data_IF_373729477044
#
_entry.id   IF_373729477044
#
_cell.length_a   1.000
_cell.length_b   1.000
_cell.length_c   1.000
_cell.angle_alpha   90.00
_cell.angle_beta   90.00
_cell.angle_gamma   90.00
#
_symmetry.space_group_name_H-M   'P 1'
#
loop_
_entity.id
_entity.type
_entity.pdbx_description
1 polymer ?
2 water ?
#
# COMPACT_ATOMS: atom_id res chain seq x y z
N UNK A 1 -4.20 18.31 -0.64
CA UNK A 1 -5.18 17.96 -1.66
C UNK A 1 -6.56 18.54 -1.31
N UNK A 2 -7.21 19.17 -2.28
CA UNK A 2 -8.50 19.82 -2.06
C UNK A 2 -9.61 18.82 -1.77
N UNK A 3 -9.73 17.84 -2.66
CA UNK A 3 -10.78 16.83 -2.56
C UNK A 3 -10.35 15.72 -1.61
N UNK A 4 -11.30 15.20 -0.84
CA UNK A 4 -11.02 14.04 -0.01
C UNK A 4 -10.47 12.90 -0.86
N UNK A 5 -11.05 12.71 -2.05
CA UNK A 5 -10.67 11.58 -2.89
C UNK A 5 -9.20 11.69 -3.28
N UNK A 6 -8.76 12.90 -3.56
CA UNK A 6 -7.37 13.16 -3.90
C UNK A 6 -6.45 12.82 -2.74
N UNK A 7 -6.87 13.17 -1.52
CA UNK A 7 -6.05 12.90 -0.34
C UNK A 7 -5.95 11.41 -0.13
N UNK A 8 -7.07 10.71 -0.27
CA UNK A 8 -7.07 9.26 -0.13
C UNK A 8 -6.14 8.63 -1.17
N UNK A 9 -6.23 9.12 -2.39
CA UNK A 9 -5.35 8.65 -3.48
C UNK A 9 -3.89 8.81 -3.12
N UNK A 10 -3.53 9.98 -2.62
CA UNK A 10 -2.15 10.26 -2.24
C UNK A 10 -1.64 9.34 -1.14
N UNK A 11 -2.43 9.19 -0.08
CA UNK A 11 -2.04 8.30 1.00
C UNK A 11 -1.83 6.89 0.46
N UNK A 12 -2.76 6.44 -0.39
CA UNK A 12 -2.67 5.09 -0.94
C UNK A 12 -1.44 4.95 -1.84
N UNK A 13 -1.21 5.94 -2.69
CA UNK A 13 -0.05 5.86 -3.57
C UNK A 13 1.25 5.75 -2.76
N UNK A 14 1.34 6.55 -1.71
CA UNK A 14 2.54 6.59 -0.88
C UNK A 14 2.72 5.27 -0.16
N UNK A 15 1.62 4.72 0.36
CA UNK A 15 1.68 3.43 1.05
C UNK A 15 2.13 2.31 0.10
N UNK A 16 1.64 2.35 -1.13
CA UNK A 16 1.99 1.30 -2.08
C UNK A 16 3.45 1.39 -2.48
N UNK A 17 3.97 2.59 -2.62
CA UNK A 17 5.37 2.74 -2.97
C UNK A 17 6.27 2.21 -1.86
N UNK A 18 5.88 2.44 -0.61
CA UNK A 18 6.64 1.92 0.52
C UNK A 18 6.72 0.39 0.47
N UNK A 19 5.63 -0.30 0.14
CA UNK A 19 5.65 -1.78 0.09
C UNK A 19 6.50 -2.31 -1.06
N UNK A 20 6.36 -1.71 -2.22
CA UNK A 20 7.27 -2.00 -3.29
C UNK A 20 8.53 -1.31 -2.79
N UNK A 21 9.60 -1.29 -3.56
CA UNK A 21 10.77 -0.57 -3.09
C UNK A 21 11.52 -1.21 -1.93
N UNK A 22 12.76 -0.78 -1.77
CA UNK A 22 13.77 -1.51 -1.01
C UNK A 22 14.56 -0.56 -0.10
N UNK A 23 14.50 -0.80 1.20
CA UNK A 23 15.16 0.09 2.16
C UNK A 23 16.68 -0.07 2.17
N UNK A 24 17.20 -0.74 1.15
CA UNK A 24 18.63 -0.97 1.02
C UNK A 24 19.43 0.32 0.91
N UNK A 25 18.78 1.38 0.44
CA UNK A 25 19.44 2.66 0.32
C UNK A 25 20.02 3.10 1.66
N UNK A 26 19.31 2.76 2.73
CA UNK A 26 19.76 3.10 4.08
C UNK A 26 21.03 2.34 4.47
N UNK A 27 21.09 1.07 4.13
CA UNK A 27 22.28 0.25 4.41
C UNK A 27 23.50 0.73 3.62
N UNK A 28 23.28 1.39 2.49
CA UNK A 28 24.38 1.92 1.68
C UNK A 28 25.12 3.06 2.37
N UNK A 29 24.42 3.83 3.20
CA UNK A 29 25.03 4.95 3.89
C UNK A 29 25.95 4.48 5.02
N UNK A 30 26.09 3.17 5.17
CA UNK A 30 26.96 2.59 6.17
C UNK A 30 27.97 1.68 5.51
N UNK A 31 28.08 1.79 4.19
CA UNK A 31 29.05 1.02 3.43
C UNK A 31 30.40 1.74 3.38
N UNK A 32 30.39 3.03 3.70
CA UNK A 32 31.61 3.83 3.62
C UNK A 32 31.88 4.32 2.21
N UNK A 33 31.01 3.95 1.28
CA UNK A 33 31.14 4.41 -0.09
C UNK A 33 30.72 5.87 -0.17
N UNK A 34 31.63 6.73 -0.60
CA UNK A 34 31.33 8.14 -0.70
C UNK A 34 30.64 8.47 -2.01
N UNK A 35 30.04 9.65 -2.08
CA UNK A 35 29.47 10.13 -3.32
C UNK A 35 28.04 9.65 -3.54
N UNK A 36 27.42 9.16 -2.48
CA UNK A 36 26.02 8.75 -2.53
C UNK A 36 25.16 9.80 -1.83
N UNK A 37 24.25 10.42 -2.58
CA UNK A 37 23.49 11.54 -2.05
C UNK A 37 22.17 11.14 -1.38
N UNK A 38 21.56 10.06 -1.88
CA UNK A 38 20.29 9.58 -1.34
C UNK A 38 19.28 9.36 -2.45
N UNK A 39 18.06 8.96 -2.07
CA UNK A 39 16.99 8.76 -3.04
C UNK A 39 16.37 10.10 -3.44
N UNK A 40 15.77 10.16 -4.62
CA UNK A 40 15.07 11.36 -5.05
C UNK A 40 13.96 11.71 -4.06
N UNK A 41 13.32 10.69 -3.50
CA UNK A 41 12.28 10.94 -2.49
C UNK A 41 12.82 11.71 -1.29
N UNK A 42 14.12 11.56 -0.99
CA UNK A 42 14.69 12.25 0.15
C UNK A 42 15.19 13.63 -0.23
N UNK A 43 15.23 13.89 -1.53
CA UNK A 43 15.94 15.07 -2.03
C UNK A 43 15.01 16.12 -2.65
N UNK A 44 13.74 15.77 -2.82
CA UNK A 44 12.79 16.64 -3.49
C UNK A 44 11.69 17.02 -2.51
N UNK A 45 11.32 18.29 -2.47
CA UNK A 45 10.22 18.77 -1.63
C UNK A 45 9.15 19.41 -2.50
N UNK A 46 7.89 19.13 -2.21
CA UNK A 46 6.78 19.69 -2.95
C UNK A 46 6.45 21.08 -2.38
N UNK A 47 6.35 22.08 -3.24
CA UNK A 47 6.18 23.46 -2.77
C UNK A 47 4.75 23.75 -2.35
N UNK A 48 3.81 23.01 -2.93
CA UNK A 48 2.39 23.29 -2.79
C UNK A 48 1.58 22.00 -2.76
N UNK A 49 0.85 21.80 -1.67
CA UNK A 49 0.08 20.59 -1.44
C UNK A 49 -0.88 20.24 -2.58
N UNK A 50 -1.32 21.24 -3.32
CA UNK A 50 -2.21 21.03 -4.46
C UNK A 50 -1.61 20.06 -5.49
N UNK A 51 -0.28 20.01 -5.53
CA UNK A 51 0.42 19.18 -6.53
C UNK A 51 1.07 17.94 -5.95
N UNK A 52 0.77 17.65 -4.67
CA UNK A 52 1.39 16.51 -4.01
C UNK A 52 1.13 15.19 -4.72
N UNK A 53 -0.12 14.97 -5.13
CA UNK A 53 -0.44 13.73 -5.84
C UNK A 53 0.20 13.72 -7.23
N UNK A 54 0.11 14.84 -7.94
CA UNK A 54 0.71 14.91 -9.28
C UNK A 54 2.19 14.59 -9.27
N UNK A 55 2.91 15.10 -8.27
CA UNK A 55 4.35 14.86 -8.16
C UNK A 55 4.64 13.42 -7.72
N UNK A 56 3.88 12.89 -6.78
CA UNK A 56 4.02 11.48 -6.41
C UNK A 56 3.87 10.60 -7.64
N UNK A 57 2.81 10.83 -8.42
CA UNK A 57 2.55 10.04 -9.62
C UNK A 57 3.63 10.24 -10.68
N UNK A 58 4.02 11.50 -10.92
CA UNK A 58 4.99 11.73 -11.98
C UNK A 58 6.38 11.18 -11.67
N UNK A 59 6.75 11.16 -10.39
CA UNK A 59 8.00 10.56 -9.98
C UNK A 59 7.91 9.04 -10.07
N UNK A 60 6.80 8.49 -9.59
CA UNK A 60 6.62 7.04 -9.59
C UNK A 60 7.81 6.35 -8.95
N UNK A 61 8.30 5.30 -9.60
CA UNK A 61 9.41 4.52 -9.05
C UNK A 61 10.71 5.29 -8.98
N UNK A 62 10.79 6.39 -9.73
CA UNK A 62 12.01 7.18 -9.72
C UNK A 62 12.27 7.71 -8.32
N UNK A 63 11.22 7.86 -7.53
CA UNK A 63 11.37 8.31 -6.15
C UNK A 63 12.37 7.45 -5.38
N UNK A 64 12.47 6.18 -5.74
CA UNK A 64 13.37 5.24 -5.05
C UNK A 64 14.76 5.16 -5.66
N UNK A 65 14.98 5.86 -6.78
CA UNK A 65 16.31 5.88 -7.41
C UNK A 65 17.31 6.63 -6.54
N UNK A 66 18.55 6.18 -6.52
CA UNK A 66 19.58 6.74 -5.65
C UNK A 66 20.51 7.60 -6.47
N UNK A 67 20.62 8.87 -6.10
CA UNK A 67 21.49 9.82 -6.80
C UNK A 67 22.93 9.66 -6.30
N UNK A 68 23.87 9.47 -7.23
CA UNK A 68 25.29 9.32 -6.88
C UNK A 68 26.16 10.24 -7.75
N UNK A 69 27.40 10.44 -7.32
CA UNK A 69 28.32 11.36 -7.99
C UNK A 69 28.60 10.92 -9.42
N UNK A 70 28.96 9.66 -9.60
CA UNK A 70 29.29 9.17 -10.94
C UNK A 70 29.10 7.65 -11.09
N UNK A 71 29.44 7.13 -12.27
CA UNK A 71 29.18 5.71 -12.54
C UNK A 71 30.09 4.79 -11.73
N UNK A 72 31.21 5.33 -11.26
CA UNK A 72 32.11 4.52 -10.44
C UNK A 72 31.46 4.28 -9.09
N UNK A 73 30.80 5.31 -8.55
CA UNK A 73 30.07 5.15 -7.29
C UNK A 73 28.96 4.12 -7.46
N UNK A 74 28.28 4.15 -8.60
CA UNK A 74 27.19 3.20 -8.85
C UNK A 74 27.71 1.78 -8.87
N UNK A 75 28.81 1.55 -9.58
CA UNK A 75 29.35 0.19 -9.67
C UNK A 75 29.86 -0.29 -8.30
N UNK A 76 30.45 0.58 -7.50
CA UNK A 76 30.86 0.17 -6.16
C UNK A 76 29.66 -0.19 -5.32
N UNK A 77 28.62 0.62 -5.39
CA UNK A 77 27.41 0.40 -4.61
C UNK A 77 26.73 -0.91 -5.02
N UNK A 78 26.73 -1.20 -6.32
CA UNK A 78 26.16 -2.45 -6.81
C UNK A 78 26.94 -3.67 -6.30
N UNK A 79 28.26 -3.56 -6.22
CA UNK A 79 29.05 -4.66 -5.65
C UNK A 79 28.68 -4.90 -4.19
N UNK A 80 28.45 -3.80 -3.46
CA UNK A 80 28.10 -3.89 -2.06
C UNK A 80 26.73 -4.56 -1.89
N UNK A 81 25.77 -4.14 -2.71
CA UNK A 81 24.44 -4.75 -2.68
C UNK A 81 24.53 -6.25 -2.90
N UNK A 82 25.38 -6.66 -3.84
CA UNK A 82 25.50 -8.07 -4.17
C UNK A 82 26.15 -8.84 -3.03
N UNK A 83 27.24 -8.30 -2.49
CA UNK A 83 27.97 -8.99 -1.44
C UNK A 83 27.10 -9.21 -0.21
N UNK A 84 26.29 -8.22 0.12
CA UNK A 84 25.50 -8.22 1.34
C UNK A 84 24.06 -8.67 1.11
N UNK A 85 23.76 -9.10 -0.12
CA UNK A 85 22.44 -9.62 -0.47
C UNK A 85 21.33 -8.66 -0.09
N UNK A 86 21.45 -7.42 -0.57
CA UNK A 86 20.52 -6.36 -0.21
C UNK A 86 19.55 -6.01 -1.35
N UNK A 87 19.41 -6.91 -2.30
CA UNK A 87 18.51 -6.67 -3.42
C UNK A 87 19.06 -5.69 -4.43
N UNK A 88 18.16 -4.98 -5.10
CA UNK A 88 18.53 -4.11 -6.22
C UNK A 88 18.18 -2.65 -5.99
N UNK A 89 18.99 -1.78 -6.58
CA UNK A 89 18.68 -0.35 -6.66
C UNK A 89 19.03 0.19 -8.04
N UNK A 90 18.37 1.30 -8.39
CA UNK A 90 18.65 2.05 -9.59
C UNK A 90 19.42 3.30 -9.21
N UNK A 91 20.56 3.51 -9.86
CA UNK A 91 21.43 4.63 -9.51
C UNK A 91 21.43 5.68 -10.60
N UNK A 92 21.45 6.95 -10.19
CA UNK A 92 21.48 8.09 -11.11
C UNK A 92 22.81 8.84 -10.98
N UNK A 93 23.77 8.58 -11.89
CA UNK A 93 25.10 9.19 -11.79
C UNK A 93 25.06 10.59 -12.38
N UNK A 94 25.43 11.58 -11.58
CA UNK A 94 25.22 12.96 -11.97
C UNK A 94 25.93 13.34 -13.25
N UNK A 95 27.06 12.70 -13.51
CA UNK A 95 27.84 13.00 -14.73
C UNK A 95 27.29 12.32 -15.97
N UNK A 96 26.37 11.37 -15.79
CA UNK A 96 25.88 10.60 -16.93
C UNK A 96 24.42 10.88 -17.19
N UNK A 97 23.67 11.10 -16.12
CA UNK A 97 22.22 11.11 -16.21
C UNK A 97 21.71 12.28 -17.05
N UNK A 98 20.83 11.99 -17.99
CA UNK A 98 20.40 13.00 -18.96
C UNK A 98 19.15 13.76 -18.56
N UNK A 99 19.27 15.08 -18.35
CA UNK A 99 18.10 15.90 -18.03
C UNK A 99 17.12 15.91 -19.19
N UNK A 100 15.82 16.00 -18.88
CA UNK A 100 14.78 16.16 -19.88
C UNK A 100 14.28 17.58 -19.77
N UNK A 101 13.58 18.06 -20.81
CA UNK A 101 13.09 19.44 -20.80
C UNK A 101 11.69 19.55 -21.40
N UNK A 102 10.95 20.53 -20.92
CA UNK A 102 9.62 20.81 -21.47
C UNK A 102 9.79 21.62 -22.75
N UNK A 103 9.08 21.22 -23.80
CA UNK A 103 9.13 21.94 -25.06
C UNK A 103 7.71 22.19 -25.55
N UNK A 104 6.92 22.83 -24.70
CA UNK A 104 5.55 23.17 -25.04
C UNK A 104 4.96 24.08 -23.98
N UNK A 105 3.77 24.59 -24.23
CA UNK A 105 3.10 25.48 -23.28
C UNK A 105 1.77 24.87 -22.84
N UNK A 106 1.70 23.53 -22.87
CA UNK A 106 0.48 22.82 -22.52
C UNK A 106 0.06 23.02 -21.07
N UNK A 107 1.03 23.23 -20.18
CA UNK A 107 0.69 23.42 -18.79
C UNK A 107 1.87 23.76 -17.92
N UNK A 108 1.76 23.43 -16.64
CA UNK A 108 2.75 23.85 -15.65
C UNK A 108 3.84 22.80 -15.49
N UNK A 109 5.10 23.17 -15.80
CA UNK A 109 6.20 22.23 -15.60
C UNK A 109 6.28 21.73 -14.17
N UNK A 110 6.39 20.41 -14.02
CA UNK A 110 6.41 19.85 -12.67
C UNK A 110 7.57 20.37 -11.84
N UNK A 111 8.71 20.64 -12.47
CA UNK A 111 9.86 21.14 -11.75
C UNK A 111 9.57 22.48 -11.09
N UNK A 112 8.58 23.21 -11.59
CA UNK A 112 8.24 24.51 -11.02
C UNK A 112 7.62 24.40 -9.63
N UNK A 113 7.10 23.23 -9.29
CA UNK A 113 6.40 23.09 -8.03
C UNK A 113 7.15 22.27 -6.99
N UNK A 114 8.45 22.08 -7.22
CA UNK A 114 9.31 21.38 -6.27
C UNK A 114 10.57 22.19 -5.96
N UNK A 115 11.19 21.84 -4.85
CA UNK A 115 12.46 22.42 -4.43
C UNK A 115 13.47 21.31 -4.26
N UNK A 116 14.71 21.59 -4.63
CA UNK A 116 15.76 20.59 -4.59
C UNK A 116 17.08 21.32 -4.64
N UNK A 117 18.14 20.66 -4.20
CA UNK A 117 19.47 21.24 -4.22
C UNK A 117 19.95 21.32 -5.67
N UNK A 118 20.45 22.48 -6.08
CA UNK A 118 20.95 22.67 -7.45
C UNK A 118 21.98 21.61 -7.83
N UNK A 119 22.73 21.14 -6.85
CA UNK A 119 23.75 20.13 -7.09
C UNK A 119 23.24 18.86 -7.78
N UNK A 120 22.00 18.48 -7.48
CA UNK A 120 21.43 17.24 -8.05
C UNK A 120 20.46 17.52 -9.19
N UNK A 121 20.55 18.71 -9.75
CA UNK A 121 19.60 19.12 -10.76
C UNK A 121 19.49 18.15 -11.94
N UNK A 122 20.60 17.53 -12.34
CA UNK A 122 20.55 16.65 -13.50
C UNK A 122 19.67 15.44 -13.22
N UNK A 123 19.71 14.97 -11.99
CA UNK A 123 18.91 13.82 -11.57
C UNK A 123 17.44 14.18 -11.45
N UNK A 124 17.17 15.37 -10.92
CA UNK A 124 15.78 15.82 -10.80
C UNK A 124 15.14 16.08 -12.15
N UNK A 125 15.90 16.71 -13.06
CA UNK A 125 15.37 17.00 -14.38
C UNK A 125 15.28 15.74 -15.24
N UNK A 126 16.13 14.77 -14.97
CA UNK A 126 15.96 13.47 -15.63
C UNK A 126 14.59 12.88 -15.26
N UNK A 127 14.20 12.98 -13.99
CA UNK A 127 12.95 12.36 -13.55
C UNK A 127 11.71 13.17 -13.93
N UNK A 128 11.81 14.49 -13.80
CA UNK A 128 10.63 15.34 -13.89
C UNK A 128 10.73 16.47 -14.91
N UNK A 129 11.87 16.54 -15.59
CA UNK A 129 12.20 17.67 -16.46
C UNK A 129 11.32 17.90 -17.68
N UNK A 130 10.67 16.87 -18.18
CA UNK A 130 9.74 17.09 -19.27
C UNK A 130 8.30 16.78 -18.89
N UNK A 131 8.04 16.70 -17.58
CA UNK A 131 6.68 16.50 -17.11
C UNK A 131 5.91 17.81 -16.96
N UNK A 132 4.70 17.83 -17.51
CA UNK A 132 3.80 18.93 -17.36
C UNK A 132 2.56 18.51 -16.60
N UNK A 133 2.10 19.39 -15.70
CA UNK A 133 0.90 19.15 -14.93
C UNK A 133 -0.27 19.83 -15.64
N UNK A 134 -1.32 19.05 -15.88
CA UNK A 134 -2.53 19.53 -16.51
C UNK A 134 -3.72 19.21 -15.59
N UNK A 135 -4.84 19.89 -15.81
CA UNK A 135 -5.95 19.81 -14.87
C UNK A 135 -6.82 18.55 -14.95
N UNK A 136 -6.95 17.97 -16.14
CA UNK A 136 -7.77 16.77 -16.30
C UNK A 136 -7.43 15.92 -17.53
N UNK A 137 -8.10 14.79 -17.67
CA UNK A 137 -7.83 13.88 -18.79
C UNK A 137 -8.26 14.52 -20.12
N UNK A 138 -9.27 15.36 -20.07
CA UNK A 138 -9.76 16.04 -21.26
C UNK A 138 -8.67 16.94 -21.85
N UNK A 139 -8.13 17.82 -21.03
CA UNK A 139 -7.07 18.74 -21.44
C UNK A 139 -5.75 18.05 -21.73
N UNK A 140 -5.78 16.72 -21.88
CA UNK A 140 -4.55 15.98 -22.09
C UNK A 140 -4.53 15.20 -23.40
N UNK A 141 -5.68 14.68 -23.80
CA UNK A 141 -5.74 13.72 -24.90
C UNK A 141 -5.11 14.17 -26.23
N UNK A 142 -5.20 15.45 -26.58
CA UNK A 142 -4.59 15.92 -27.82
C UNK A 142 -3.08 15.69 -27.90
N UNK A 143 -2.40 15.66 -26.75
CA UNK A 143 -0.94 15.63 -26.73
C UNK A 143 -0.34 14.27 -26.37
N UNK A 144 -1.20 13.25 -26.28
CA UNK A 144 -0.72 11.90 -25.97
C UNK A 144 0.37 11.49 -26.96
N UNK A 145 1.55 11.22 -26.44
CA UNK A 145 2.66 10.79 -27.28
C UNK A 145 3.63 11.91 -27.64
N UNK A 146 3.27 13.14 -27.31
CA UNK A 146 4.16 14.26 -27.63
C UNK A 146 4.57 15.08 -26.41
N UNK A 147 3.84 14.96 -25.30
CA UNK A 147 4.19 15.67 -24.08
C UNK A 147 4.01 14.72 -22.89
N UNK A 148 4.96 14.69 -21.97
CA UNK A 148 4.73 13.93 -20.72
C UNK A 148 3.85 14.76 -19.79
N UNK A 149 2.70 14.18 -19.40
CA UNK A 149 1.74 14.91 -18.58
C UNK A 149 1.29 14.08 -17.39
N UNK A 150 0.96 14.77 -16.31
CA UNK A 150 0.32 14.12 -15.17
C UNK A 150 -0.89 15.00 -14.85
N UNK A 151 -2.04 14.39 -14.59
CA UNK A 151 -3.20 15.20 -14.21
C UNK A 151 -3.16 15.45 -12.72
N UNK A 152 -3.88 16.47 -12.26
CA UNK A 152 -3.89 16.80 -10.86
C UNK A 152 -4.43 15.63 -10.03
N UNK A 153 -5.28 14.82 -10.65
CA UNK A 153 -5.91 13.71 -9.95
C UNK A 153 -5.16 12.39 -10.10
N UNK A 154 -4.09 12.41 -10.89
CA UNK A 154 -3.13 11.32 -10.88
C UNK A 154 -3.09 10.38 -12.06
N UNK A 155 -3.64 10.77 -13.19
CA UNK A 155 -3.40 10.00 -14.41
C UNK A 155 -2.03 10.39 -14.95
N UNK A 156 -1.35 9.42 -15.57
CA UNK A 156 0.01 9.66 -16.10
C UNK A 156 0.06 9.34 -17.58
N UNK A 157 0.61 10.28 -18.35
CA UNK A 157 0.79 10.13 -19.78
C UNK A 157 2.28 10.22 -20.05
N UNK A 158 2.90 9.09 -20.34
CA UNK A 158 4.33 9.11 -20.64
C UNK A 158 4.50 9.72 -22.02
N UNK A 159 5.66 10.28 -22.29
CA UNK A 159 5.85 10.95 -23.59
C UNK A 159 5.73 9.94 -24.73
N UNK A 160 6.05 8.69 -24.41
CA UNK A 160 6.00 7.56 -25.33
C UNK A 160 4.59 7.31 -25.85
N UNK A 161 3.59 7.69 -25.07
CA UNK A 161 2.22 7.42 -25.42
C UNK A 161 1.55 6.44 -24.46
N UNK A 162 2.29 5.94 -23.48
CA UNK A 162 1.77 5.00 -22.47
C UNK A 162 0.88 5.74 -21.47
N UNK A 163 -0.30 5.19 -21.22
CA UNK A 163 -1.29 5.85 -20.36
C UNK A 163 -1.57 5.03 -19.12
N UNK A 164 -1.41 5.65 -17.95
CA UNK A 164 -1.65 4.96 -16.67
C UNK A 164 -2.78 5.64 -15.92
N UNK A 165 -3.72 4.84 -15.45
CA UNK A 165 -4.86 5.38 -14.74
C UNK A 165 -5.51 4.35 -13.85
N UNK A 166 -6.41 4.83 -12.97
CA UNK A 166 -7.10 4.02 -12.00
C UNK A 166 -6.85 4.52 -10.59
N UNK A 167 -7.65 4.04 -9.64
CA UNK A 167 -7.48 4.45 -8.26
C UNK A 167 -6.31 3.76 -7.60
N UNK A 168 -5.52 4.54 -6.87
CA UNK A 168 -4.57 3.96 -5.93
C UNK A 168 -5.30 3.37 -4.74
N UNK A 169 -6.38 4.00 -4.32
CA UNK A 169 -7.01 3.59 -3.06
C UNK A 169 -7.79 2.31 -3.29
N UNK A 170 -7.70 1.43 -2.30
CA UNK A 170 -8.28 0.11 -2.44
C UNK A 170 -9.73 0.12 -1.97
N UNK A 171 -10.46 -0.92 -2.33
CA UNK A 171 -11.87 -1.03 -1.95
C UNK A 171 -12.02 -1.09 -0.43
N UNK A 172 -11.21 -1.95 0.20
CA UNK A 172 -11.29 -2.17 1.63
C UNK A 172 -12.53 -2.94 2.05
N UNK A 173 -12.60 -3.34 3.32
CA UNK A 173 -13.81 -3.97 3.83
C UNK A 173 -14.96 -2.99 3.71
N UNK A 174 -16.15 -3.48 3.36
CA UNK A 174 -17.36 -2.66 3.34
C UNK A 174 -17.70 -2.15 4.74
N UNK A 175 -18.19 -0.92 4.80
CA UNK A 175 -18.58 -0.33 6.08
C UNK A 175 -20.02 0.15 6.01
N UNK A 176 -20.85 -0.37 6.93
CA UNK A 176 -22.26 -0.02 6.96
C UNK A 176 -22.40 1.48 6.90
N UNK A 177 -23.30 1.96 6.05
CA UNK A 177 -23.64 3.37 6.09
C UNK A 177 -24.57 3.60 7.29
N UNK A 178 -25.36 2.58 7.61
CA UNK A 178 -26.22 2.63 8.79
C UNK A 178 -25.34 2.62 10.04
N UNK A 179 -25.67 3.42 11.04
CA UNK A 179 -24.95 3.40 12.31
C UNK A 179 -25.44 2.24 13.17
N UNK A 180 -24.90 1.06 12.94
CA UNK A 180 -25.38 -0.16 13.59
C UNK A 180 -24.66 -0.49 14.91
N UNK A 181 -23.65 0.30 15.24
CA UNK A 181 -22.89 0.09 16.47
C UNK A 181 -22.36 1.43 16.98
N UNK A 182 -23.25 2.19 17.59
CA UNK A 182 -22.95 3.52 18.09
C UNK A 182 -21.82 3.53 19.12
N UNK B 2 -8.82 17.81 5.73
CA UNK B 2 -7.62 16.97 5.85
C UNK B 2 -7.92 15.74 6.70
N UNK B 3 -7.39 14.60 6.28
CA UNK B 3 -7.71 13.34 6.92
C UNK B 3 -7.03 13.22 8.29
N UNK B 4 -7.77 12.71 9.27
CA UNK B 4 -7.19 12.45 10.59
C UNK B 4 -6.26 11.24 10.53
N UNK B 5 -5.43 11.08 11.55
CA UNK B 5 -4.47 9.99 11.59
C UNK B 5 -5.06 8.59 11.34
N UNK B 6 -6.12 8.23 12.07
CA UNK B 6 -6.68 6.89 11.93
C UNK B 6 -7.31 6.65 10.56
N UNK B 7 -7.80 7.71 9.92
CA UNK B 7 -8.32 7.58 8.57
C UNK B 7 -7.18 7.26 7.60
N UNK B 8 -6.08 8.00 7.72
CA UNK B 8 -4.90 7.76 6.92
C UNK B 8 -4.32 6.38 7.16
N UNK B 9 -4.28 5.95 8.41
CA UNK B 9 -3.83 4.60 8.73
C UNK B 9 -4.62 3.55 7.98
N UNK B 10 -5.95 3.70 7.97
CA UNK B 10 -6.81 2.72 7.33
C UNK B 10 -6.59 2.70 5.82
N UNK B 11 -6.58 3.88 5.21
CA UNK B 11 -6.30 3.98 3.78
C UNK B 11 -5.00 3.27 3.44
N UNK B 12 -3.96 3.56 4.23
CA UNK B 12 -2.64 2.96 3.99
C UNK B 12 -2.69 1.44 4.13
N UNK B 13 -3.30 0.97 5.21
CA UNK B 13 -3.40 -0.46 5.44
C UNK B 13 -4.15 -1.17 4.30
N UNK B 14 -5.24 -0.57 3.83
CA UNK B 14 -6.02 -1.15 2.74
C UNK B 14 -5.23 -1.18 1.43
N UNK B 15 -4.49 -0.11 1.17
CA UNK B 15 -3.69 -0.04 -0.05
C UNK B 15 -2.58 -1.09 -0.03
N UNK B 16 -1.91 -1.23 1.11
CA UNK B 16 -0.82 -2.18 1.24
C UNK B 16 -1.33 -3.62 1.13
N UNK B 17 -2.48 -3.89 1.71
CA UNK B 17 -3.02 -5.25 1.62
C UNK B 17 -3.33 -5.61 0.18
N UNK B 18 -3.86 -4.66 -0.59
CA UNK B 18 -4.15 -4.92 -1.99
C UNK B 18 -2.91 -5.24 -2.85
N UNK B 19 -1.75 -4.66 -2.52
CA UNK B 19 -0.49 -4.95 -3.22
C UNK B 19 0.06 -6.33 -2.88
N UNK B 20 0.00 -6.68 -1.60
CA UNK B 20 0.56 -7.93 -1.15
C UNK B 20 -0.42 -9.05 -1.47
N UNK B 21 -1.50 -8.67 -2.16
CA UNK B 21 -2.60 -9.58 -2.43
C UNK B 21 -2.53 -10.29 -3.76
N UNK B 22 -3.46 -11.20 -3.97
CA UNK B 22 -3.45 -12.10 -5.12
C UNK B 22 -4.87 -12.29 -5.66
N UNK B 23 -5.11 -11.81 -6.87
CA UNK B 23 -6.45 -11.89 -7.45
C UNK B 23 -6.87 -13.29 -7.90
N UNK B 24 -6.25 -14.32 -7.34
CA UNK B 24 -6.58 -15.70 -7.71
C UNK B 24 -7.99 -16.09 -7.27
N UNK B 25 -8.45 -15.59 -6.12
CA UNK B 25 -9.79 -15.92 -5.66
C UNK B 25 -10.82 -15.63 -6.75
N UNK B 26 -10.70 -14.46 -7.38
CA UNK B 26 -11.60 -14.04 -8.44
C UNK B 26 -11.65 -15.01 -9.61
N UNK B 27 -10.50 -15.56 -9.99
CA UNK B 27 -10.44 -16.55 -11.07
C UNK B 27 -11.06 -17.89 -10.66
N UNK B 28 -10.88 -18.27 -9.40
CA UNK B 28 -11.47 -19.50 -8.88
C UNK B 28 -12.99 -19.47 -9.01
N UNK B 29 -13.57 -18.29 -8.87
CA UNK B 29 -15.01 -18.13 -8.99
C UNK B 29 -15.52 -18.52 -10.38
N UNK B 30 -14.61 -18.96 -11.24
CA UNK B 30 -15.01 -19.42 -12.56
C UNK B 30 -14.23 -20.65 -13.01
N UNK B 31 -13.62 -21.34 -12.05
CA UNK B 31 -13.04 -22.64 -12.29
C UNK B 31 -14.19 -23.61 -12.57
N UNK B 32 -15.38 -23.21 -12.12
CA UNK B 32 -16.54 -24.08 -12.16
C UNK B 32 -16.65 -24.88 -10.87
N UNK B 33 -15.61 -24.80 -10.05
CA UNK B 33 -15.55 -25.54 -8.79
C UNK B 33 -16.60 -25.04 -7.81
N UNK B 34 -17.45 -25.94 -7.33
CA UNK B 34 -18.52 -25.56 -6.43
C UNK B 34 -18.07 -25.45 -4.99
N UNK B 35 -18.83 -24.73 -4.18
CA UNK B 35 -18.57 -24.66 -2.76
C UNK B 35 -17.59 -23.56 -2.37
N UNK B 36 -17.42 -22.58 -3.24
CA UNK B 36 -16.53 -21.45 -2.96
C UNK B 36 -17.33 -20.18 -2.72
N UNK B 37 -17.30 -19.69 -1.47
CA UNK B 37 -18.10 -18.54 -1.06
C UNK B 37 -17.44 -17.19 -1.37
N UNK B 38 -16.12 -17.12 -1.23
CA UNK B 38 -15.41 -15.88 -1.43
C UNK B 38 -14.41 -15.62 -0.31
N UNK B 39 -13.75 -14.46 -0.36
CA UNK B 39 -12.80 -14.07 0.69
C UNK B 39 -13.55 -13.52 1.89
N UNK B 40 -12.92 -13.57 3.05
CA UNK B 40 -13.51 -12.93 4.22
C UNK B 40 -13.72 -11.46 3.98
N UNK B 41 -12.78 -10.83 3.27
CA UNK B 41 -12.87 -9.41 2.96
C UNK B 41 -14.15 -9.07 2.22
N UNK B 42 -14.69 -10.02 1.47
CA UNK B 42 -15.90 -9.76 0.68
C UNK B 42 -17.15 -10.10 1.49
N UNK B 43 -16.97 -10.89 2.54
CA UNK B 43 -18.11 -11.49 3.23
C UNK B 43 -18.41 -10.85 4.58
N UNK B 44 -17.49 -10.03 5.07
CA UNK B 44 -17.69 -9.35 6.35
C UNK B 44 -17.89 -7.85 6.12
N UNK B 45 -18.94 -7.29 6.70
CA UNK B 45 -19.11 -5.84 6.68
C UNK B 45 -18.91 -5.25 8.08
N UNK B 46 -18.27 -4.09 8.15
CA UNK B 46 -18.03 -3.46 9.45
C UNK B 46 -19.22 -2.55 9.83
N UNK B 47 -19.69 -2.63 11.08
CA UNK B 47 -20.89 -1.89 11.46
C UNK B 47 -20.69 -0.41 11.65
N UNK B 48 -19.47 0.01 11.96
CA UNK B 48 -19.19 1.42 12.15
C UNK B 48 -17.77 1.75 11.72
N UNK B 49 -17.62 2.88 11.03
CA UNK B 49 -16.30 3.33 10.58
C UNK B 49 -15.28 3.39 11.72
N UNK B 50 -15.76 3.68 12.93
CA UNK B 50 -14.88 3.81 14.08
C UNK B 50 -14.09 2.52 14.34
N UNK B 51 -14.62 1.39 13.91
CA UNK B 51 -13.98 0.08 14.10
C UNK B 51 -13.32 -0.48 12.85
N UNK B 52 -13.34 0.27 11.76
CA UNK B 52 -12.85 -0.26 10.48
C UNK B 52 -11.37 -0.60 10.57
N UNK B 53 -10.57 0.29 11.16
CA UNK B 53 -9.14 0.01 11.28
C UNK B 53 -8.89 -1.17 12.21
N UNK B 54 -9.65 -1.23 13.30
CA UNK B 54 -9.52 -2.35 14.22
C UNK B 54 -9.78 -3.69 13.54
N UNK B 55 -10.81 -3.76 12.71
CA UNK B 55 -11.18 -5.02 12.06
C UNK B 55 -10.15 -5.36 10.96
N UNK B 56 -9.74 -4.35 10.20
CA UNK B 56 -8.69 -4.54 9.21
C UNK B 56 -7.45 -5.17 9.86
N UNK B 57 -7.01 -4.59 10.97
CA UNK B 57 -5.85 -5.11 11.69
C UNK B 57 -6.10 -6.48 12.33
N UNK B 58 -7.26 -6.66 12.96
CA UNK B 58 -7.55 -7.95 13.59
C UNK B 58 -7.64 -9.12 12.59
N UNK B 59 -8.14 -8.84 11.39
CA UNK B 59 -8.17 -9.84 10.32
C UNK B 59 -6.79 -10.12 9.76
N UNK B 60 -6.04 -9.04 9.54
CA UNK B 60 -4.78 -9.16 8.83
C UNK B 60 -4.94 -9.95 7.55
N UNK B 61 -4.08 -10.95 7.38
CA UNK B 61 -4.04 -11.77 6.16
C UNK B 61 -5.27 -12.66 6.00
N UNK B 62 -6.00 -12.90 7.08
CA UNK B 62 -7.21 -13.70 7.03
C UNK B 62 -8.25 -13.05 6.12
N UNK B 63 -8.16 -11.74 5.96
CA UNK B 63 -9.07 -11.06 5.06
C UNK B 63 -8.97 -11.67 3.65
N UNK B 64 -7.80 -12.19 3.33
CA UNK B 64 -7.57 -12.72 1.98
C UNK B 64 -7.87 -14.21 1.88
N UNK B 65 -8.22 -14.84 2.99
CA UNK B 65 -8.51 -16.28 3.03
C UNK B 65 -9.81 -16.54 2.30
N UNK B 66 -9.89 -17.67 1.61
CA UNK B 66 -11.10 -18.03 0.86
C UNK B 66 -11.95 -19.08 1.59
N UNK B 67 -13.19 -18.71 1.86
CA UNK B 67 -14.11 -19.61 2.58
C UNK B 67 -14.69 -20.61 1.59
N UNK B 68 -14.59 -21.89 1.91
CA UNK B 68 -15.12 -22.96 1.07
C UNK B 68 -15.92 -23.97 1.91
N UNK B 69 -16.72 -24.79 1.24
CA UNK B 69 -17.59 -25.75 1.92
C UNK B 69 -16.82 -26.79 2.74
N UNK B 70 -15.79 -27.38 2.16
CA UNK B 70 -15.01 -28.41 2.85
C UNK B 70 -13.61 -28.59 2.30
N UNK B 71 -12.87 -29.53 2.87
CA UNK B 71 -11.46 -29.71 2.53
C UNK B 71 -11.28 -30.27 1.12
N UNK B 72 -12.31 -30.92 0.60
CA UNK B 72 -12.26 -31.43 -0.76
C UNK B 72 -12.32 -30.29 -1.77
N UNK B 73 -13.10 -29.27 -1.45
CA UNK B 73 -13.16 -28.08 -2.29
C UNK B 73 -11.79 -27.41 -2.29
N UNK B 74 -11.19 -27.31 -1.11
CA UNK B 74 -9.89 -26.66 -0.96
C UNK B 74 -8.85 -27.39 -1.82
N UNK B 75 -8.83 -28.72 -1.74
CA UNK B 75 -7.90 -29.52 -2.53
C UNK B 75 -8.11 -29.36 -4.06
N UNK B 76 -9.36 -29.36 -4.52
CA UNK B 76 -9.62 -29.09 -5.94
C UNK B 76 -9.11 -27.70 -6.34
N UNK B 77 -9.36 -26.72 -5.48
CA UNK B 77 -8.97 -25.34 -5.76
C UNK B 77 -7.45 -25.17 -5.86
N UNK B 78 -6.73 -25.87 -4.99
CA UNK B 78 -5.27 -25.81 -4.97
C UNK B 78 -4.71 -26.45 -6.24
N UNK B 79 -5.30 -27.56 -6.66
CA UNK B 79 -4.88 -28.19 -7.90
C UNK B 79 -5.02 -27.20 -9.07
N UNK B 80 -6.14 -26.48 -9.09
CA UNK B 80 -6.42 -25.51 -10.11
C UNK B 80 -5.42 -24.35 -10.09
N UNK B 81 -5.13 -23.84 -8.89
CA UNK B 81 -4.15 -22.79 -8.73
C UNK B 81 -2.80 -23.18 -9.32
N UNK B 82 -2.38 -24.41 -9.06
CA UNK B 82 -1.08 -24.86 -9.56
C UNK B 82 -1.12 -25.00 -11.07
N UNK B 83 -2.20 -25.59 -11.55
CA UNK B 83 -2.37 -25.85 -12.98
C UNK B 83 -2.33 -24.57 -13.80
N UNK B 84 -2.93 -23.50 -13.28
CA UNK B 84 -3.00 -22.23 -14.00
C UNK B 84 -1.97 -21.19 -13.54
N UNK B 85 -1.05 -21.62 -12.68
CA UNK B 85 0.04 -20.75 -12.22
C UNK B 85 -0.49 -19.45 -11.64
N UNK B 86 -1.47 -19.57 -10.74
CA UNK B 86 -2.18 -18.42 -10.20
C UNK B 86 -1.71 -18.06 -8.80
N UNK B 87 -0.63 -18.67 -8.34
CA UNK B 87 -0.12 -18.37 -7.01
C UNK B 87 -0.79 -19.17 -5.90
N UNK B 88 -0.78 -18.60 -4.70
CA UNK B 88 -1.22 -19.34 -3.51
C UNK B 88 -2.41 -18.69 -2.85
N UNK B 89 -3.27 -19.51 -2.26
CA UNK B 89 -4.35 -19.01 -1.43
C UNK B 89 -4.50 -19.83 -0.17
N UNK B 90 -5.07 -19.24 0.87
CA UNK B 90 -5.38 -19.98 2.08
C UNK B 90 -6.89 -20.20 2.11
N UNK B 91 -7.28 -21.44 2.32
CA UNK B 91 -8.67 -21.82 2.32
C UNK B 91 -9.17 -22.19 3.70
N UNK B 92 -10.42 -21.81 3.96
CA UNK B 92 -11.08 -22.07 5.23
C UNK B 92 -12.26 -22.99 5.00
N UNK B 93 -12.07 -24.30 5.19
CA UNK B 93 -13.14 -25.28 4.99
C UNK B 93 -14.14 -25.28 6.16
N UNK B 94 -15.39 -24.92 5.87
CA UNK B 94 -16.39 -24.75 6.92
C UNK B 94 -16.64 -26.00 7.76
N UNK B 95 -16.44 -27.18 7.19
CA UNK B 95 -16.70 -28.40 7.94
C UNK B 95 -15.55 -28.71 8.89
N UNK B 96 -14.48 -27.92 8.81
CA UNK B 96 -13.28 -28.21 9.58
C UNK B 96 -12.90 -27.07 10.53
N UNK B 97 -13.09 -25.83 10.10
CA UNK B 97 -12.60 -24.69 10.84
C UNK B 97 -13.45 -24.45 12.07
N UNK B 98 -12.83 -24.37 13.24
CA UNK B 98 -13.61 -24.22 14.46
C UNK B 98 -13.63 -22.76 14.92
N UNK B 99 -14.81 -22.29 15.33
CA UNK B 99 -14.95 -20.94 15.87
C UNK B 99 -14.13 -20.81 17.13
N UNK B 100 -13.53 -19.64 17.32
CA UNK B 100 -12.87 -19.31 18.57
C UNK B 100 -13.82 -18.49 19.44
N UNK B 101 -13.49 -18.37 20.71
CA UNK B 101 -14.30 -17.65 21.67
C UNK B 101 -13.41 -16.75 22.52
N UNK B 102 -14.00 -15.72 23.10
CA UNK B 102 -13.25 -14.85 24.00
C UNK B 102 -13.45 -15.33 25.43
N UNK B 103 -12.42 -15.94 25.99
CA UNK B 103 -12.47 -16.46 27.35
C UNK B 103 -12.25 -15.36 28.39
N UNK B 104 -12.39 -14.10 27.96
CA UNK B 104 -12.17 -12.96 28.83
C UNK B 104 -13.29 -11.94 28.73
N UNK B 105 -13.39 -11.08 29.75
CA UNK B 105 -14.42 -10.05 29.78
C UNK B 105 -13.87 -8.69 29.33
N UNK B 106 -12.55 -8.61 29.17
CA UNK B 106 -11.93 -7.35 28.76
C UNK B 106 -12.31 -6.98 27.33
N UNK B 107 -12.52 -5.68 27.11
CA UNK B 107 -12.72 -5.14 25.77
C UNK B 107 -14.00 -5.57 25.08
N UNK B 108 -14.16 -5.10 23.86
CA UNK B 108 -15.36 -5.33 23.06
C UNK B 108 -15.07 -6.37 22.00
N UNK B 109 -15.75 -7.54 22.06
CA UNK B 109 -15.56 -8.58 21.05
C UNK B 109 -15.63 -8.05 19.62
N UNK B 110 -14.62 -8.38 18.82
CA UNK B 110 -14.62 -7.94 17.44
C UNK B 110 -15.88 -8.40 16.70
N UNK B 111 -16.40 -9.57 17.04
CA UNK B 111 -17.54 -10.07 16.31
C UNK B 111 -18.79 -9.20 16.50
N UNK B 112 -18.80 -8.43 17.59
CA UNK B 112 -19.94 -7.56 17.87
C UNK B 112 -20.01 -6.36 16.93
N UNK B 113 -18.93 -6.04 16.23
CA UNK B 113 -18.95 -4.86 15.35
C UNK B 113 -18.94 -5.16 13.85
N UNK B 114 -19.27 -6.39 13.49
CA UNK B 114 -19.34 -6.80 12.10
C UNK B 114 -20.62 -7.55 11.78
N UNK B 115 -20.95 -7.60 10.50
CA UNK B 115 -22.09 -8.33 9.99
C UNK B 115 -21.60 -9.36 9.01
N UNK B 116 -22.20 -10.55 9.04
CA UNK B 116 -21.83 -11.63 8.15
C UNK B 116 -22.98 -12.64 8.13
N UNK B 117 -23.05 -13.45 7.07
CA UNK B 117 -24.08 -14.48 6.95
C UNK B 117 -23.77 -15.65 7.88
N UNK B 118 -24.77 -16.14 8.61
CA UNK B 118 -24.53 -17.17 9.60
C UNK B 118 -23.92 -18.42 8.97
N UNK B 119 -24.16 -18.59 7.66
CA UNK B 119 -23.61 -19.76 6.96
C UNK B 119 -22.08 -19.82 7.03
N UNK B 120 -21.43 -18.65 7.11
CA UNK B 120 -19.98 -18.62 7.21
C UNK B 120 -19.48 -18.30 8.62
N UNK B 121 -20.35 -18.48 9.60
CA UNK B 121 -20.01 -18.19 10.99
C UNK B 121 -18.70 -18.84 11.46
N UNK B 122 -18.50 -20.11 11.14
CA UNK B 122 -17.33 -20.82 11.62
C UNK B 122 -16.02 -20.15 11.15
N UNK B 123 -16.04 -19.64 9.92
CA UNK B 123 -14.87 -18.95 9.33
C UNK B 123 -14.62 -17.60 9.99
N UNK B 124 -15.69 -16.83 10.15
CA UNK B 124 -15.61 -15.52 10.77
C UNK B 124 -15.12 -15.63 12.22
N UNK B 125 -15.69 -16.56 12.97
CA UNK B 125 -15.29 -16.72 14.38
C UNK B 125 -13.91 -17.37 14.52
N UNK B 126 -13.52 -18.16 13.53
CA UNK B 126 -12.15 -18.65 13.52
C UNK B 126 -11.20 -17.46 13.44
N UNK B 127 -11.55 -16.51 12.58
CA UNK B 127 -10.67 -15.36 12.31
C UNK B 127 -10.73 -14.33 13.42
N UNK B 128 -11.91 -14.11 13.99
CA UNK B 128 -12.14 -12.97 14.85
C UNK B 128 -12.78 -13.32 16.18
N UNK B 129 -13.13 -14.59 16.37
CA UNK B 129 -13.88 -15.01 17.55
C UNK B 129 -13.22 -14.87 18.90
N UNK B 130 -11.89 -14.80 18.94
CA UNK B 130 -11.22 -14.54 20.22
C UNK B 130 -10.59 -13.15 20.34
N UNK B 131 -10.96 -12.25 19.44
CA UNK B 131 -10.38 -10.91 19.45
C UNK B 131 -11.31 -9.91 20.10
N UNK B 132 -10.76 -9.06 20.95
CA UNK B 132 -11.52 -7.94 21.48
C UNK B 132 -10.81 -6.66 21.09
N UNK B 133 -11.59 -5.59 21.03
CA UNK B 133 -11.14 -4.25 20.70
C UNK B 133 -11.01 -3.44 21.98
N UNK B 134 -9.86 -2.79 22.14
CA UNK B 134 -9.62 -1.92 23.29
C UNK B 134 -9.26 -0.52 22.80
N UNK B 135 -9.33 0.45 23.71
CA UNK B 135 -9.19 1.87 23.36
C UNK B 135 -7.75 2.33 23.17
N UNK B 136 -6.80 1.66 23.80
CA UNK B 136 -5.43 2.16 23.80
C UNK B 136 -4.41 1.12 24.25
N UNK B 137 -3.15 1.43 23.99
CA UNK B 137 -2.06 0.55 24.39
C UNK B 137 -2.01 0.49 25.90
N UNK B 138 -2.38 1.59 26.54
CA UNK B 138 -2.34 1.69 27.99
C UNK B 138 -3.30 0.68 28.65
N UNK B 139 -4.47 0.49 28.05
CA UNK B 139 -5.44 -0.43 28.66
C UNK B 139 -5.33 -1.85 28.13
N UNK B 140 -4.40 -2.07 27.21
CA UNK B 140 -4.10 -3.42 26.73
C UNK B 140 -3.02 -4.04 27.60
N UNK B 141 -2.17 -3.18 28.15
CA UNK B 141 -0.94 -3.63 28.79
C UNK B 141 -1.09 -4.73 29.86
N UNK B 142 -2.08 -4.61 30.74
CA UNK B 142 -2.21 -5.63 31.80
C UNK B 142 -2.48 -7.02 31.22
N UNK B 143 -3.14 -7.06 30.06
CA UNK B 143 -3.65 -8.31 29.52
C UNK B 143 -2.75 -8.93 28.43
N UNK B 144 -1.57 -8.34 28.23
CA UNK B 144 -0.64 -8.86 27.24
C UNK B 144 -0.29 -10.32 27.52
N UNK B 145 -0.73 -11.21 26.63
CA UNK B 145 -0.45 -12.63 26.79
C UNK B 145 -1.60 -13.40 27.41
N UNK B 146 -2.69 -12.69 27.67
CA UNK B 146 -3.87 -13.31 28.26
C UNK B 146 -5.06 -13.30 27.30
N UNK B 147 -5.08 -12.33 26.39
CA UNK B 147 -6.20 -12.20 25.47
C UNK B 147 -5.76 -11.52 24.18
N UNK B 148 -6.37 -11.93 23.07
CA UNK B 148 -6.06 -11.28 21.78
C UNK B 148 -6.81 -9.97 21.67
N UNK B 149 -6.06 -8.88 21.50
CA UNK B 149 -6.65 -7.54 21.49
C UNK B 149 -6.17 -6.73 20.28
N UNK B 150 -7.04 -5.87 19.77
CA UNK B 150 -6.59 -4.88 18.79
C UNK B 150 -7.03 -3.54 19.37
N UNK B 151 -6.17 -2.53 19.27
CA UNK B 151 -6.54 -1.19 19.72
C UNK B 151 -7.24 -0.47 18.57
N UNK B 152 -8.08 0.51 18.90
CA UNK B 152 -8.78 1.31 17.91
C UNK B 152 -7.82 1.99 16.92
N UNK B 153 -6.60 2.27 17.37
CA UNK B 153 -5.62 2.96 16.51
C UNK B 153 -4.74 1.97 15.73
N UNK B 154 -4.98 0.67 15.90
CA UNK B 154 -4.38 -0.32 15.04
C UNK B 154 -3.19 -1.10 15.56
N UNK B 155 -3.01 -1.17 16.88
CA UNK B 155 -1.99 -2.05 17.44
C UNK B 155 -2.62 -3.42 17.64
N UNK B 156 -1.83 -4.48 17.52
CA UNK B 156 -2.35 -5.84 17.67
C UNK B 156 -1.59 -6.58 18.73
N UNK B 157 -2.32 -7.18 19.68
CA UNK B 157 -1.76 -7.99 20.74
C UNK B 157 -2.31 -9.41 20.57
N UNK B 158 -1.46 -10.34 20.14
CA UNK B 158 -1.90 -11.72 20.02
C UNK B 158 -1.96 -12.35 21.42
N UNK B 159 -2.77 -13.40 21.57
CA UNK B 159 -2.93 -14.03 22.88
C UNK B 159 -1.59 -14.59 23.35
N UNK B 160 -0.77 -14.99 22.38
CA UNK B 160 0.55 -15.55 22.62
C UNK B 160 1.51 -14.55 23.25
N UNK B 161 1.18 -13.26 23.13
CA UNK B 161 2.05 -12.21 23.62
C UNK B 161 2.74 -11.38 22.55
N UNK B 162 2.66 -11.82 21.29
CA UNK B 162 3.28 -11.08 20.18
C UNK B 162 2.61 -9.73 20.00
N UNK B 163 3.40 -8.69 19.74
CA UNK B 163 2.87 -7.34 19.65
C UNK B 163 3.24 -6.71 18.31
N UNK B 164 2.25 -6.18 17.61
CA UNK B 164 2.49 -5.51 16.34
C UNK B 164 2.08 -4.05 16.42
N UNK B 165 2.97 -3.16 16.00
CA UNK B 165 2.65 -1.75 15.98
C UNK B 165 3.49 -1.00 14.99
N UNK B 166 3.16 0.28 14.78
CA UNK B 166 3.81 1.06 13.74
C UNK B 166 2.76 1.71 12.86
N UNK B 167 3.16 2.76 12.15
CA UNK B 167 2.26 3.42 11.23
C UNK B 167 2.13 2.64 9.94
N UNK B 168 0.90 2.50 9.45
CA UNK B 168 0.71 1.96 8.11
C UNK B 168 1.08 3.06 7.14
N UNK B 169 0.76 4.29 7.52
CA UNK B 169 0.96 5.38 6.57
C UNK B 169 2.43 5.66 6.36
N UNK B 170 2.79 5.88 5.11
CA UNK B 170 4.19 6.07 4.72
C UNK B 170 4.64 7.52 4.86
N UNK B 171 5.94 7.71 4.87
CA UNK B 171 6.52 9.02 4.68
C UNK B 171 6.42 9.24 3.18
N UNK B 172 5.62 10.23 2.79
CA UNK B 172 5.62 10.61 1.40
C UNK B 172 6.69 11.65 1.17
N UNK B 173 6.64 12.30 0.02
CA UNK B 173 7.54 13.42 -0.24
C UNK B 173 7.22 14.52 0.78
N UNK B 174 8.25 15.24 1.22
CA UNK B 174 8.01 16.37 2.10
C UNK B 174 7.21 17.40 1.33
N UNK B 175 6.33 18.11 2.04
CA UNK B 175 5.52 19.13 1.42
C UNK B 175 5.53 20.38 2.27
N UNK B 176 5.72 21.53 1.62
CA UNK B 176 5.77 22.78 2.35
C UNK B 176 4.39 23.19 2.88
#
# INVERSE_FOLDING_TARGET
MELESSERELIAAEAQREVRGNRAAEELKRSGIGGIYGTLAELIKVKDEAYALAIEVALGNRADNVVVEDELVAEKAIKYLKEHKLGRLTFLPLNKIKPKHVDSSVGLPAVDVIEYDQKIENAVKFALGDTVIVNSMEEARPHIGKVRMVTIEGELYERSGAITGGHFRARGLAVDTTKLRLEHHHHHH
XELESSERELIAAEAQREVRGNRAAEELKRSGIGGIYGTLAELIKVKDEAYALAIEVALGNRADNVVVEDELVAEKAIKYLKEHKLGRLTFLPLNKIKPKHVDSSVGLPAVDVIEYDQKIENAVKFALGDTVIVNSMEEARPHIGKVRMVTIEGELYERSGAITGGHFRARGLAVDTTKLRLEHHHHHH
#
